data_IF_526760508425
#
_entry.id   IF_526760508425
#
_cell.length_a   1.000
_cell.length_b   1.000
_cell.length_c   1.000
_cell.angle_alpha   90.00
_cell.angle_beta   90.00
_cell.angle_gamma   90.00
#
_symmetry.space_group_name_H-M   'P 1'
#
loop_
_entity.id
_entity.type
_entity.pdbx_description
1 polymer ?
2 water ?
#
# COMPACT_ATOMS: atom_id res chain seq x y z
N UNK A 1 -0.92 9.55 -0.25
CA UNK A 1 -1.21 8.53 -1.30
C UNK A 1 -0.44 7.23 -1.10
N UNK A 2 -1.08 6.12 -1.45
CA UNK A 2 -0.47 4.79 -1.39
C UNK A 2 -0.10 4.32 -2.79
N UNK A 3 1.18 4.01 -3.00
CA UNK A 3 1.69 3.48 -4.26
C UNK A 3 2.25 2.05 -4.08
N UNK A 4 1.94 1.42 -2.95
CA UNK A 4 2.38 0.04 -2.69
C UNK A 4 1.30 -0.82 -2.06
N UNK A 5 1.71 -1.89 -1.39
CA UNK A 5 0.79 -2.81 -0.72
C UNK A 5 0.72 -2.52 0.78
N UNK A 6 -0.49 -2.37 1.29
CA UNK A 6 -0.76 -2.27 2.72
C UNK A 6 -1.47 -3.58 3.06
N UNK A 7 -0.71 -4.53 3.59
CA UNK A 7 -1.24 -5.87 3.79
C UNK A 7 -2.10 -5.97 5.06
#
# INVERSE_FOLDING_TARGET
NNFGAIL
#
